data_IF_992840806390
#
_entry.id   IF_992840806390
#
_cell.length_a   1.000
_cell.length_b   1.000
_cell.length_c   1.000
_cell.angle_alpha   90.00
_cell.angle_beta   90.00
_cell.angle_gamma   90.00
#
_symmetry.space_group_name_H-M   'P 1'
#
loop_
_entity.id
_entity.type
_entity.pdbx_description
1 polymer ?
#
# COMPACT_ATOMS: atom_id res chain seq x y z
N UNK A 1 15.00 19.30 -19.78
CA UNK A 1 15.78 18.28 -19.21
C UNK A 1 14.30 17.06 -19.54
N UNK A 2 14.42 16.35 -20.44
CA UNK A 2 13.47 14.82 -20.64
C UNK A 2 13.08 13.97 -19.47
N UNK A 3 11.95 14.40 -18.93
CA UNK A 3 11.73 13.24 -17.58
C UNK A 3 11.22 11.83 -18.44
N UNK A 4 12.37 11.01 -17.42
CA UNK A 4 12.78 9.68 -17.84
C UNK A 4 11.19 9.09 -17.93
N UNK A 5 10.48 8.31 -18.84
CA UNK A 5 9.88 7.74 -19.09
C UNK A 5 9.98 6.50 -18.94
N UNK A 6 9.39 5.38 -18.12
CA UNK A 6 9.74 4.12 -18.33
C UNK A 6 8.34 3.28 -18.71
N UNK A 7 9.20 1.84 -19.73
CA UNK A 7 8.05 1.00 -20.23
C UNK A 7 6.26 0.77 -19.46
N UNK A 8 5.69 1.01 -20.46
CA UNK A 8 4.05 0.01 -19.47
C UNK A 8 4.40 -1.06 -19.13
N UNK A 9 3.94 -1.65 -18.70
CA UNK A 9 3.75 -3.11 -18.40
C UNK A 9 2.72 -3.68 -19.56
N UNK A 10 2.69 -5.11 -19.77
CA UNK A 10 1.86 -5.34 -20.65
C UNK A 10 1.08 -6.91 -20.33
N UNK A 11 0.08 -7.10 -19.93
CA UNK A 11 0.12 -8.58 -19.39
C UNK A 11 -0.03 -9.47 -20.42
N UNK A 12 0.65 -10.08 -20.34
CA UNK A 12 0.38 -11.10 -21.75
C UNK A 12 -0.47 -11.97 -21.80
N UNK A 13 -1.51 -12.25 -20.63
CA UNK A 13 -2.90 -12.62 -20.61
C UNK A 13 -4.24 -12.22 -21.06
N UNK A 14 -4.40 -10.49 -21.22
CA UNK A 14 -5.19 -9.71 -20.86
C UNK A 14 -5.00 -9.14 -22.36
N UNK A 15 -3.91 -8.53 -22.58
CA UNK A 15 -3.21 -7.70 -23.32
C UNK A 15 -3.56 -6.25 -22.84
N UNK A 16 -3.80 -6.08 -21.59
CA UNK A 16 -4.23 -4.54 -20.97
C UNK A 16 -2.66 -4.05 -20.61
N UNK A 17 -2.82 -2.97 -20.83
CA UNK A 17 -1.48 -2.07 -20.37
C UNK A 17 -1.43 -0.87 -19.86
N UNK A 18 -0.45 -1.27 -18.39
CA UNK A 18 -0.36 -0.50 -17.44
C UNK A 18 0.50 0.15 -17.47
N UNK A 19 0.14 1.72 -16.97
CA UNK A 19 1.81 3.24 -17.36
C UNK A 19 2.53 2.77 -15.71
N UNK A 20 3.65 3.06 -15.84
CA UNK A 20 4.83 2.17 -14.80
C UNK A 20 5.11 3.73 -14.25
N UNK A 21 5.16 4.52 -14.87
CA UNK A 21 5.33 5.99 -14.12
C UNK A 21 4.26 6.71 -12.97
N UNK A 22 5.35 7.69 -12.20
CA UNK A 22 4.91 8.27 -11.24
C UNK A 22 4.16 7.15 -10.17
N UNK A 23 5.17 6.57 -9.98
CA UNK A 23 4.99 5.42 -8.89
C UNK A 23 4.87 5.75 -7.61
N UNK A 24 3.72 5.09 -7.04
CA UNK A 24 3.28 5.93 -4.82
C UNK A 24 4.57 5.47 -4.23
N UNK A 25 4.88 4.39 -4.65
CA UNK A 25 6.44 3.97 -4.10
C UNK A 25 7.69 2.70 -5.04
N UNK A 26 8.80 3.04 -5.25
CA UNK A 26 9.27 1.97 -5.52
C UNK A 26 10.64 2.01 -5.02
N UNK A 27 11.67 1.03 -5.43
CA UNK A 27 12.60 0.56 -4.97
C UNK A 27 13.32 -0.78 -5.42
N UNK A 28 14.38 -1.02 -5.09
CA UNK A 28 14.82 -2.64 -5.06
C UNK A 28 14.43 -3.46 -4.13
N UNK A 29 14.30 -4.81 -4.45
CA UNK A 29 14.18 -5.72 -3.79
C UNK A 29 14.48 -7.09 -4.11
N UNK A 30 14.70 -7.67 -3.37
CA UNK A 30 14.88 -9.51 -3.33
C UNK A 30 14.01 -10.51 -3.31
N UNK A 31 13.78 -10.54 -4.13
CA UNK A 31 12.37 -11.69 -4.70
C UNK A 31 12.99 -13.23 -4.36
N UNK A 32 12.18 -14.10 -3.73
CA UNK A 32 12.80 -15.24 -4.32
C UNK A 32 11.66 -15.78 -5.28
N UNK A 33 12.61 -16.40 -6.28
CA UNK A 33 11.75 -17.51 -7.47
C UNK A 33 11.17 -18.40 -7.09
N UNK A 34 9.57 -18.88 -7.67
CA UNK A 34 8.53 -19.68 -7.47
C UNK A 34 8.92 -21.03 -7.18
N UNK A 35 9.64 -20.88 -8.86
CA UNK A 35 10.15 -22.27 -9.02
C UNK A 35 11.52 -23.24 -8.79
N UNK A 36 12.62 -22.06 -8.80
CA UNK A 36 13.43 -22.20 -8.85
C UNK A 36 14.17 -22.22 -7.44
N UNK A 37 13.19 -21.06 -6.53
CA UNK A 37 13.26 -20.84 -4.87
C UNK A 37 15.19 -20.25 -5.03
N UNK A 38 15.82 -19.87 -5.61
CA UNK A 38 16.74 -18.52 -5.99
C UNK A 38 16.26 -17.28 -5.44
N UNK A 39 17.18 -16.65 -5.53
CA UNK A 39 17.25 -15.39 -4.56
C UNK A 39 17.23 -13.84 -5.77
N UNK A 40 16.80 -13.14 -6.32
CA UNK A 40 16.76 -12.28 -7.71
C UNK A 40 16.53 -10.85 -7.07
N UNK A 41 17.69 -9.93 -7.04
CA UNK A 41 17.77 -8.29 -6.92
C UNK A 41 16.70 -7.86 -8.23
N UNK A 42 15.38 -7.07 -8.03
CA UNK A 42 14.60 -6.43 -8.95
C UNK A 42 14.58 -5.40 -8.61
N UNK A 43 13.80 -4.03 -9.07
CA UNK A 43 13.18 -3.16 -8.97
C UNK A 43 11.45 -2.87 -8.83
N UNK A 44 11.07 -2.79 -7.63
CA UNK A 44 9.68 -2.98 -7.78
C UNK A 44 8.89 -1.64 -8.25
N UNK A 45 7.84 -1.49 -8.40
CA UNK A 45 6.83 -0.54 -8.62
C UNK A 45 5.68 -0.50 -8.07
N UNK A 46 4.95 0.35 -7.35
CA UNK A 46 3.86 -0.03 -6.63
C UNK A 46 2.76 1.59 -7.74
N UNK A 47 1.67 1.14 -7.89
CA UNK A 47 1.22 1.96 -8.68
C UNK A 47 -0.05 1.32 -8.74
N UNK A 48 -0.79 2.48 -7.76
CA UNK A 48 -2.49 2.00 -7.33
C UNK A 48 -2.40 0.35 -6.21
N UNK A 49 -3.33 -0.70 -6.94
CA UNK A 49 -3.61 -1.88 -7.09
C UNK A 49 -2.30 -2.34 -7.48
N UNK A 50 -1.90 -2.25 -8.15
CA UNK A 50 -0.54 -3.20 -8.52
C UNK A 50 0.93 -2.89 -8.53
N UNK A 51 1.35 -4.28 -7.99
CA UNK A 51 3.08 -3.76 -7.96
C UNK A 51 3.52 -4.96 -8.72
N UNK A 52 4.54 -3.96 -9.70
CA UNK A 52 5.15 -4.37 -11.04
C UNK A 52 6.50 -4.91 -10.37
N UNK A 53 7.16 -5.69 -11.11
CA UNK A 53 8.62 -6.09 -10.73
C UNK A 53 9.34 -6.06 -12.38
N UNK A 54 10.64 -5.39 -12.73
CA UNK A 54 11.74 -5.84 -13.33
C UNK A 54 13.03 -5.45 -13.40
N UNK A 55 13.74 -5.84 -13.96
CA UNK A 55 15.37 -6.80 -13.72
C UNK A 55 16.40 -4.90 -13.79
N UNK A 56 15.60 -3.98 -13.53
CA UNK A 56 16.78 -2.89 -13.59
C UNK A 56 15.37 -1.74 -13.64
N UNK A 57 15.84 -0.48 -12.63
CA UNK A 57 14.64 0.40 -12.85
C UNK A 57 14.43 1.05 -14.24
N UNK A 58 15.29 0.61 -14.96
CA UNK A 58 15.05 1.56 -16.55
C UNK A 58 14.75 0.16 -17.45
N UNK A 59 14.44 -0.72 -17.00
CA UNK A 59 13.59 -2.30 -17.70
C UNK A 59 12.65 -2.38 -18.12
N UNK A 60 11.83 -2.79 -18.79
CA UNK A 60 10.38 -3.31 -18.92
C UNK A 60 10.06 -4.03 -17.70
N UNK A 61 9.09 -3.76 -17.16
CA UNK A 61 8.39 -4.81 -16.30
C UNK A 61 7.61 -6.14 -16.50
N UNK A 62 8.74 -7.06 -16.07
CA UNK A 62 8.04 -8.15 -16.59
C UNK A 62 6.94 -9.46 -15.70
N UNK A 63 6.90 -8.99 -14.44
CA UNK A 63 5.49 -9.51 -13.70
C UNK A 63 4.81 -8.19 -12.94
N UNK A 64 3.81 -8.74 -12.77
CA UNK A 64 2.76 -7.97 -11.98
C UNK A 64 2.05 -8.64 -10.76
N UNK A 65 2.15 -8.33 -9.51
CA UNK A 65 1.35 -8.58 -8.60
C UNK A 65 0.31 -8.02 -8.15
N UNK A 66 -1.40 -8.50 -8.49
CA UNK A 66 -2.03 -7.55 -7.83
C UNK A 66 -2.59 -7.61 -6.30
N UNK A 67 -2.55 -6.55 -5.89
CA UNK A 67 -2.80 -6.54 -4.58
C UNK A 67 -3.90 -6.00 -4.35
N UNK A 68 -5.04 -5.97 -5.26
CA UNK A 68 -6.62 -6.14 -5.03
C UNK A 68 -6.84 -7.48 -4.25
N UNK A 69 -6.37 -8.12 -4.60
CA UNK A 69 -6.41 -10.27 -4.50
C UNK A 69 -5.59 -10.48 -3.22
N UNK A 70 -4.85 -9.28 -2.60
CA UNK A 70 -3.68 -9.62 -1.30
C UNK A 70 -4.41 -10.39 -0.53
N UNK A 71 -4.40 -11.38 0.08
CA UNK A 71 -4.46 -11.88 1.79
C UNK A 71 -4.39 -11.22 2.78
N UNK A 72 -2.80 -11.27 2.26
CA UNK A 72 -1.79 -10.48 3.69
C UNK A 72 -0.35 -10.13 3.19
N UNK A 73 -0.26 -8.83 3.61
CA UNK A 73 1.55 -8.71 3.63
C UNK A 73 2.21 -8.06 5.23
N UNK A 74 2.89 -9.16 5.06
CA UNK A 74 4.11 -9.48 6.95
C UNK A 74 4.86 -9.68 6.54
N UNK A 75 6.04 -9.64 8.09
CA UNK A 75 6.98 -10.06 8.05
C UNK A 75 7.22 -11.82 7.67
N UNK A 76 8.21 -12.00 7.27
CA UNK A 76 8.56 -13.34 7.04
C UNK A 76 10.23 -13.64 7.45
N UNK A 77 11.18 -13.15 8.41
CA UNK A 77 12.08 -13.35 8.30
C UNK A 77 12.41 -14.94 9.04
N UNK A 78 11.55 -16.16 9.70
CA UNK A 78 11.35 -16.50 9.88
C UNK A 78 11.22 -17.95 9.24
N UNK A 79 10.34 -17.59 7.71
CA UNK A 79 9.53 -18.51 6.84
C UNK A 79 10.38 -18.53 5.54
N UNK A 80 11.36 -17.84 5.38
CA UNK A 80 12.44 -17.02 4.38
C UNK A 80 13.84 -17.50 4.73
N UNK A 81 14.11 -17.11 6.13
CA UNK A 81 15.81 -17.55 6.75
C UNK A 81 16.61 -16.81 5.87
N UNK A 82 15.71 -15.21 5.55
CA UNK A 82 16.37 -14.19 5.11
C UNK A 82 15.73 -12.54 6.17
N UNK A 83 16.74 -12.15 6.90
CA UNK A 83 16.90 -10.88 7.26
C UNK A 83 15.88 -9.44 7.00
N UNK A 84 15.51 -8.84 7.53
CA UNK A 84 14.35 -7.86 6.61
C UNK A 84 13.36 -8.46 5.37
N UNK A 85 12.83 -9.70 5.81
CA UNK A 85 11.98 -10.00 4.83
C UNK A 85 10.65 -10.37 5.17
N UNK A 86 9.85 -10.34 4.18
CA UNK A 86 8.50 -9.87 4.52
C UNK A 86 8.19 -11.06 3.13
N UNK A 87 6.25 -11.17 3.22
CA UNK A 87 5.67 -12.13 2.08
C UNK A 87 4.40 -11.21 1.64
N UNK A 88 4.16 -11.35 0.73
CA UNK A 88 2.58 -10.87 -0.55
C UNK A 88 2.26 -12.58 -0.75
N UNK A 89 1.09 -12.08 0.54
CA UNK A 89 0.33 -13.70 -0.05
C UNK A 89 -0.80 -13.45 -0.57
N UNK A 90 -1.28 -14.07 -2.24
CA UNK A 90 -2.51 -14.30 -3.09
C UNK A 90 -3.17 -14.88 -2.87
N UNK A 91 -4.09 -15.24 -3.76
CA UNK A 91 -4.88 -16.76 -3.46
C UNK A 91 -4.11 -17.86 -4.10
N UNK A 92 -3.49 -17.27 -5.24
CA UNK A 92 -2.94 -18.14 -6.21
C UNK A 92 -1.15 -18.83 -5.62
N UNK A 93 -1.09 -17.47 -5.07
CA UNK A 93 0.81 -17.41 -4.55
C UNK A 93 1.49 -16.82 -3.61
N UNK A 94 1.94 -17.55 -2.81
CA UNK A 94 2.77 -16.13 -1.85
C UNK A 94 4.35 -16.00 -2.32
N UNK A 95 4.37 -14.35 -2.02
CA UNK A 95 5.99 -14.02 -2.78
C UNK A 95 6.73 -13.85 -1.55
N UNK A 96 7.69 -14.33 -1.81
CA UNK A 96 8.84 -13.88 -0.40
C UNK A 96 9.79 -12.67 -1.25
N UNK A 97 10.55 -11.92 -0.42
CA UNK A 97 11.09 -10.85 -0.45
C UNK A 97 11.97 -10.32 0.42
N UNK A 98 12.51 -10.00 0.39
CA UNK A 98 13.40 -8.78 1.44
C UNK A 98 14.16 -7.54 0.93
N UNK A 99 14.49 -6.78 1.78
CA UNK A 99 15.15 -5.49 2.02
C UNK A 99 16.04 -5.02 2.22
N UNK A 100 17.13 -4.05 1.66
CA UNK A 100 18.29 -4.04 2.18
C UNK A 100 18.29 -3.65 3.77
N UNK A 101 17.60 -2.90 3.89
CA UNK A 101 17.79 -2.32 5.49
C UNK A 101 16.03 -2.94 6.10
N UNK A 102 15.41 -2.63 7.78
CA UNK A 102 14.68 -2.61 8.09
C UNK A 102 13.65 -1.93 7.69
N UNK A 103 14.33 -0.59 7.99
CA UNK A 103 13.15 0.74 7.32
C UNK A 103 12.94 0.13 6.12
N UNK A 104 14.07 0.18 5.36
CA UNK A 104 12.80 -0.59 4.00
C UNK A 104 11.78 -1.38 4.22
N UNK A 105 12.16 -2.70 4.52
CA UNK A 105 11.21 -3.63 4.13
C UNK A 105 9.35 -3.14 5.29
N UNK A 106 9.72 -2.22 6.24
CA UNK A 106 8.61 -1.53 7.14
C UNK A 106 7.56 -0.64 6.31
N UNK A 107 8.66 0.31 5.46
CA UNK A 107 7.83 0.94 4.42
C UNK A 107 7.54 0.47 2.97
N UNK A 108 8.14 -0.90 2.60
CA UNK A 108 7.28 -1.79 1.73
C UNK A 108 6.05 -2.35 1.80
N UNK A 109 5.88 -2.54 3.50
CA UNK A 109 5.10 -2.97 3.76
C UNK A 109 3.86 -2.95 4.07
N UNK A 110 3.89 -1.03 4.94
CA UNK A 110 2.96 -0.34 5.09
C UNK A 110 2.30 0.09 3.73
N UNK A 111 3.97 0.72 2.58
CA UNK A 111 2.98 0.95 1.14
C UNK A 111 1.94 0.17 0.67
N UNK A 112 2.36 -1.48 0.58
CA UNK A 112 1.70 -2.81 -0.08
C UNK A 112 0.00 -2.57 1.18
N UNK A 113 -0.02 -2.56 1.95
CA UNK A 113 -0.63 -2.87 3.09
C UNK A 113 -1.63 -1.41 2.59
N UNK A 114 -1.21 -0.36 2.58
CA UNK A 114 -2.44 0.77 2.44
C UNK A 114 -2.51 0.61 0.72
N UNK A 115 -1.96 0.15 0.01
CA UNK A 115 -2.52 -0.03 -1.20
C UNK A 115 -3.66 -1.10 -1.16
N UNK A 116 -3.46 -1.84 -0.51
CA UNK A 116 -4.54 -3.31 -0.30
C UNK A 116 -5.87 -2.71 0.14
N UNK A 117 -5.91 -1.98 0.91
CA UNK A 117 -6.71 -1.39 2.18
C UNK A 117 -7.75 -0.22 0.92
N UNK A 118 -6.87 0.93 0.15
CA UNK A 118 -7.38 1.28 -0.49
C UNK A 118 -8.39 0.68 -1.50
N UNK A 119 -7.88 -0.70 -1.85
CA UNK A 119 -8.60 -1.44 -3.02
C UNK A 119 -9.95 -2.26 -2.21
N UNK A 120 -9.90 -2.65 -1.10
CA UNK A 120 -10.99 -3.03 -0.35
C UNK A 120 -12.09 -1.77 -0.60
N UNK A 121 -13.26 -1.99 -0.54
CA UNK A 121 -14.25 -1.01 -1.20
C UNK A 121 -14.79 -0.21 -0.03
N UNK A 122 -14.66 -0.76 1.46
CA UNK A 122 -14.44 -0.05 2.64
C UNK A 122 -14.15 1.46 2.77
N UNK A 123 -13.78 1.73 1.99
CA UNK A 123 -13.66 3.80 2.34
C UNK A 123 -14.13 4.47 1.21
N UNK A 124 -14.89 4.20 0.08
CA UNK A 124 -15.27 5.24 -0.70
C UNK A 124 -16.56 5.96 0.14
N UNK A 125 -15.52 6.75 1.42
CA UNK A 125 -16.56 7.73 1.53
C UNK A 125 -16.83 9.04 0.76
N UNK A 126 -17.95 8.85 0.70
CA UNK A 126 -18.53 9.87 -0.54
C UNK A 126 -18.55 11.28 0.29
N UNK A 127 -17.21 12.12 0.21
CA UNK A 127 -16.99 13.35 0.36
C UNK A 127 -17.81 14.08 -0.78
N UNK A 128 -19.32 14.48 -0.64
CA UNK A 128 -19.85 15.35 -1.59
C UNK A 128 -20.70 16.29 -0.76
N UNK A 129 -19.76 17.50 -0.60
CA UNK A 129 -20.08 18.54 -0.09
C UNK A 129 -21.69 19.22 -0.90
N UNK A 130 -22.46 19.28 -0.05
CA UNK A 130 -23.65 19.99 0.07
C UNK A 130 -24.31 20.18 1.55
N UNK A 131 -24.13 22.00 1.37
CA UNK A 131 -25.05 22.87 1.62
C UNK A 131 -25.13 23.18 3.18
N UNK A 132 -24.52 24.13 3.65
CA UNK A 132 -24.73 25.43 4.46
C UNK A 132 -25.83 24.84 5.31
N UNK A 133 -25.80 25.18 6.96
CA UNK A 133 -26.77 25.42 7.66
C UNK A 133 -26.41 26.02 8.75
N UNK A 134 -26.21 27.85 8.49
CA UNK A 134 -25.62 28.65 9.81
C UNK A 134 -26.72 28.86 10.92
N UNK A 135 -26.78 27.60 11.91
CA UNK A 135 -27.23 27.92 13.40
C UNK A 135 -26.45 28.97 14.18
N UNK A 136 -27.19 30.06 14.23
CA UNK A 136 -26.74 31.09 14.62
C UNK A 136 -27.45 30.64 16.20
N UNK A 137 -26.88 30.78 17.33
CA UNK A 137 -27.55 30.41 18.58
C UNK A 137 -26.81 32.22 19.30
N UNK A 138 -27.74 32.76 19.38
CA UNK A 138 -27.99 34.50 20.28
C UNK A 138 -28.73 33.96 21.47
N UNK A 139 -28.37 33.61 22.62
CA UNK A 139 -28.87 34.02 23.80
C UNK A 139 -28.17 33.81 24.96
N UNK A 140 -27.81 35.05 25.56
CA UNK A 140 -28.03 35.03 27.17
C UNK A 140 -28.50 34.21 28.14
N UNK A 141 -27.72 33.93 29.42
CA UNK A 141 -27.91 34.47 30.42
C UNK A 141 -27.38 34.22 31.55
N UNK A 142 -26.82 34.87 32.17
CA UNK A 142 -26.16 34.44 33.71
C UNK A 142 -26.77 33.92 34.50
N UNK A 143 -26.17 33.68 35.62
CA UNK A 143 -26.11 33.39 36.88
C UNK A 143 -25.91 31.61 37.56
N UNK A 144 -25.40 31.96 38.53
CA UNK A 144 -25.23 31.40 39.99
C UNK A 144 -24.67 29.65 40.06
N UNK A 145 -23.05 29.51 40.41
CA UNK A 145 -22.76 29.29 41.69
C UNK A 145 -23.75 28.98 42.88
N UNK A 146 -24.10 27.51 42.69
CA UNK A 146 -24.34 26.74 44.25
C UNK A 146 -24.04 25.62 44.27
N UNK A 147 -23.12 25.03 44.62
CA UNK A 147 -22.51 23.80 45.59
C UNK A 147 -23.69 23.05 46.42
N UNK A 148 -24.02 21.43 45.65
CA UNK A 148 -24.80 20.92 46.38
C UNK A 148 -25.13 19.80 45.25
N UNK A 149 -24.71 19.39 44.23
CA UNK A 149 -25.18 17.77 43.83
C UNK A 149 -25.02 16.69 44.76
N UNK A 150 -26.12 16.10 45.16
CA UNK A 150 -26.15 14.98 45.93
C UNK A 150 -25.89 13.65 45.45
N UNK A 151 -25.19 13.86 44.45
CA UNK A 151 -25.17 12.19 43.18
C UNK A 151 -23.53 11.98 43.70
N UNK A 152 -22.50 12.75 44.40
CA UNK A 152 -21.44 12.07 44.80
C UNK A 152 -21.85 11.97 46.69
N UNK A 153 -22.13 10.45 46.36
CA UNK A 153 -21.57 9.83 47.88
C UNK A 153 -21.23 8.56 47.60
#
# INVERSE_FOLDING_TARGET
MSRFTRPPYVDPTTTMMYETNQADFEGYLTKQSQWLKDWRRRFFILKGSKLFFSKSERARPHGMIDLSTCTTVKSADLKSRKRNSFEISTPETTFLLYADSEKEKDDWIGSAGRAIVRCSSTFQGNTNETGRDDHHYDSDSDYTNSSNNPYFN
#
